data_IF_079502452225
#
_entry.id   IF_079502452225
#
_cell.length_a   1.000
_cell.length_b   1.000
_cell.length_c   1.000
_cell.angle_alpha   90.00
_cell.angle_beta   90.00
_cell.angle_gamma   90.00
#
_symmetry.space_group_name_H-M   'P 1'
#
loop_
_entity.id
_entity.type
_entity.pdbx_description
1 polymer ?
#
# COMPACT_ATOMS: atom_id res chain seq x y z
N UNK A 1 -8.88 3.10 -15.11
CA UNK A 1 -8.15 2.01 -14.58
C UNK A 1 -7.55 2.49 -13.07
N UNK A 2 -7.04 3.88 -12.89
CA UNK A 2 -6.00 3.89 -11.75
C UNK A 2 -7.16 3.37 -10.47
N UNK A 3 -8.35 3.99 -10.12
CA UNK A 3 -9.16 3.98 -9.27
C UNK A 3 -10.03 2.94 -9.28
N UNK A 4 -10.31 1.65 -10.23
CA UNK A 4 -10.40 0.74 -10.00
C UNK A 4 -9.85 -0.61 -9.45
N UNK A 5 -8.46 -0.09 -8.84
CA UNK A 5 -7.41 -0.89 -8.09
C UNK A 5 -7.85 -0.03 -6.70
N UNK A 6 -7.42 1.02 -6.60
CA UNK A 6 -8.36 1.59 -5.02
C UNK A 6 -9.25 1.28 -4.48
N UNK A 7 -10.47 1.12 -5.46
CA UNK A 7 -11.84 0.93 -4.89
C UNK A 7 -11.93 -0.42 -4.52
N UNK A 8 -11.22 -1.76 -5.50
CA UNK A 8 -10.67 -3.04 -4.94
C UNK A 8 -10.04 -3.23 -3.43
N UNK A 9 -8.84 -2.19 -3.79
CA UNK A 9 -7.75 -2.59 -2.35
C UNK A 9 -8.66 -1.88 -1.31
N UNK A 10 -9.51 -0.60 -1.44
CA UNK A 10 -10.41 -0.22 -0.34
C UNK A 10 -11.55 -1.67 -0.03
N UNK A 11 -12.05 -2.37 -0.70
CA UNK A 11 -12.99 -3.24 0.16
C UNK A 11 -11.90 -4.06 0.63
N UNK A 12 -10.43 -4.84 0.02
CA UNK A 12 -9.90 -5.87 0.98
C UNK A 12 -9.33 -5.47 2.34
N UNK A 13 -9.02 -4.30 2.22
CA UNK A 13 -8.66 -3.80 3.60
C UNK A 13 -9.63 -3.36 4.46
N UNK A 14 -11.15 -3.07 3.86
CA UNK A 14 -11.95 -3.06 4.66
C UNK A 14 -12.27 -4.24 5.26
N UNK A 15 -12.63 -5.55 4.88
CA UNK A 15 -12.99 -6.29 5.32
C UNK A 15 -11.45 -7.32 5.99
N UNK A 16 -10.10 -6.65 5.63
CA UNK A 16 -9.16 -7.44 6.46
C UNK A 16 -9.18 -6.48 8.24
N UNK A 17 -9.66 -5.21 8.18
CA UNK A 17 -10.04 -4.62 9.23
C UNK A 17 -10.80 -5.02 10.29
N UNK A 18 -12.45 -5.26 9.78
CA UNK A 18 -13.15 -5.75 10.20
C UNK A 18 -12.93 -7.47 10.82
N UNK A 19 -11.88 -8.03 10.08
CA UNK A 19 -11.60 -9.40 10.85
C UNK A 19 -10.47 -9.43 11.81
N UNK A 20 -9.94 -8.07 11.72
CA UNK A 20 -9.30 -7.87 12.64
C UNK A 20 -8.04 -8.61 12.37
N UNK A 21 -7.41 -8.19 11.07
CA UNK A 21 -6.21 -9.15 10.44
C UNK A 21 -4.72 -8.14 10.62
N UNK A 22 -5.68 -6.85 10.25
CA UNK A 22 -4.77 -5.13 10.13
C UNK A 22 -5.60 -4.16 11.28
N UNK A 23 -4.72 -3.36 11.67
CA UNK A 23 -5.45 -2.14 12.25
C UNK A 23 -5.98 -1.69 11.87
N UNK A 24 -7.44 -1.16 12.23
CA UNK A 24 -8.12 -0.07 12.50
C UNK A 24 -7.75 1.21 12.54
N UNK A 25 -6.84 1.40 12.55
CA UNK A 25 -6.36 2.93 13.08
C UNK A 25 -6.32 4.24 11.95
N UNK A 26 -5.90 3.44 10.72
CA UNK A 26 -6.04 4.16 9.18
C UNK A 26 -7.52 3.59 8.26
N UNK A 27 -8.17 4.96 8.48
CA UNK A 27 -9.35 4.41 7.12
C UNK A 27 -8.85 3.95 6.14
N UNK A 28 -9.71 2.83 5.61
CA UNK A 28 -9.31 1.99 4.72
C UNK A 28 -9.03 2.23 3.14
N UNK A 29 -9.97 3.91 2.89
CA UNK A 29 -9.74 4.28 1.88
C UNK A 29 -8.21 5.34 1.44
N UNK A 30 -8.35 5.95 2.60
CA UNK A 30 -7.03 6.36 2.72
C UNK A 30 -5.82 5.72 2.68
N UNK A 31 -5.98 4.13 3.52
CA UNK A 31 -4.47 3.67 3.36
C UNK A 31 -4.51 3.15 1.91
N UNK A 32 -5.51 2.74 1.16
CA UNK A 32 -5.37 2.15 0.14
C UNK A 32 -5.00 3.13 -0.90
N UNK A 33 -5.26 4.56 -1.29
CA UNK A 33 -4.82 5.56 -1.96
C UNK A 33 -2.96 5.88 -1.09
N UNK A 34 -2.90 5.19 -0.35
CA UNK A 34 -1.20 5.67 -0.02
C UNK A 34 -0.92 4.30 -0.66
N UNK A 35 -1.20 3.03 -0.68
CA UNK A 35 -0.35 2.07 -1.26
C UNK A 35 -0.55 2.09 -2.35
N UNK A 36 -1.60 3.00 -3.37
CA UNK A 36 -1.49 2.57 -4.47
C UNK A 36 -0.46 4.08 -4.75
N UNK A 37 -0.25 4.87 -4.22
CA UNK A 37 0.66 6.23 -4.38
C UNK A 37 1.79 5.83 -4.39
N UNK A 38 2.36 4.93 -3.01
CA UNK A 38 3.60 4.27 -2.83
C UNK A 38 3.95 3.37 -3.70
N UNK A 39 3.05 2.28 -4.42
CA UNK A 39 3.59 1.56 -5.87
C UNK A 39 3.93 2.16 -6.64
N UNK A 40 3.24 3.38 -7.19
CA UNK A 40 3.20 3.68 -8.39
C UNK A 40 4.53 4.60 -8.32
N UNK A 41 4.94 5.58 -6.96
CA UNK A 41 6.48 5.43 -7.23
C UNK A 41 7.57 4.89 -6.79
N UNK A 42 7.20 3.60 -6.29
CA UNK A 42 8.01 2.37 -6.44
C UNK A 42 8.75 1.85 -7.82
N UNK A 43 7.47 1.47 -8.15
CA UNK A 43 8.01 1.46 -9.72
C UNK A 43 8.44 2.22 -10.66
N UNK A 44 8.46 4.01 -10.52
CA UNK A 44 9.06 4.87 -10.74
C UNK A 44 10.38 4.55 -10.51
N UNK A 45 10.65 4.80 -9.11
CA UNK A 45 12.30 4.61 -8.56
C UNK A 45 12.96 3.26 -9.03
N UNK A 46 12.47 2.21 -9.16
CA UNK A 46 13.12 1.18 -9.68
C UNK A 46 13.97 1.39 -10.79
N UNK A 47 13.24 2.30 -12.04
CA UNK A 47 13.64 2.11 -13.37
C UNK A 47 14.86 3.30 -13.00
N UNK A 48 15.20 3.88 -11.79
CA UNK A 48 16.17 4.72 -12.20
C UNK A 48 17.26 4.07 -10.91
N UNK A 49 16.76 3.95 -10.01
CA UNK A 49 17.53 2.87 -9.15
C UNK A 49 16.99 1.26 -8.90
N UNK A 50 17.62 0.38 -10.00
CA UNK A 50 17.27 -1.05 -10.18
C UNK A 50 17.59 -1.59 -8.86
N UNK A 51 18.39 -1.59 -8.12
CA UNK A 51 18.41 -1.97 -6.66
C UNK A 51 17.49 -2.62 -5.57
N UNK A 52 16.72 -3.81 -5.96
CA UNK A 52 16.15 -4.36 -4.87
C UNK A 52 16.11 -4.26 -3.61
N UNK A 53 17.96 -4.41 -3.31
CA UNK A 53 17.93 -4.20 -1.78
C UNK A 53 17.84 -2.88 -1.10
N UNK A 54 17.76 -1.88 -2.07
CA UNK A 54 17.86 -0.06 -1.76
C UNK A 54 16.27 0.09 -1.71
N UNK A 55 15.30 -0.99 -2.01
CA UNK A 55 14.02 -0.74 -2.42
C UNK A 55 13.28 -0.90 -1.08
N UNK A 56 13.46 -2.48 -1.19
CA UNK A 56 12.72 -3.14 0.40
C UNK A 56 12.64 -2.52 1.38
N UNK A 57 13.70 -1.94 2.05
CA UNK A 57 13.43 -1.28 3.30
C UNK A 57 12.21 0.04 3.47
N UNK A 58 11.99 0.49 2.14
CA UNK A 58 10.24 1.40 1.77
C UNK A 58 9.27 0.16 1.60
N UNK A 59 9.68 -0.53 1.45
CA UNK A 59 8.39 -1.75 1.32
C UNK A 59 8.12 -1.80 2.72
N UNK A 60 8.76 -2.32 3.72
CA UNK A 60 8.77 -2.72 4.88
C UNK A 60 7.77 -1.30 5.79
N UNK A 61 8.44 -0.07 5.08
CA UNK A 61 7.99 0.70 5.94
C UNK A 61 6.54 1.06 5.59
N UNK A 62 6.03 1.11 4.24
CA UNK A 62 4.43 0.72 4.16
C UNK A 62 3.67 -0.15 4.11
N UNK A 63 4.44 -1.73 4.33
CA UNK A 63 3.88 -2.44 5.39
C UNK A 63 3.23 -2.84 6.74
N UNK A 64 4.56 -1.34 7.32
CA UNK A 64 4.05 -1.15 8.82
C UNK A 64 2.89 -0.60 9.02
N UNK A 65 2.20 0.41 7.85
CA UNK A 65 1.04 1.06 8.12
C UNK A 65 0.04 0.01 8.19
N UNK A 66 -0.19 -1.24 7.96
CA UNK A 66 -1.17 -1.82 8.17
C UNK A 66 -1.46 -2.64 9.78
N UNK A 67 -0.37 -2.47 10.63
CA UNK A 67 -0.44 -2.18 11.47
C UNK A 67 -0.53 -1.65 12.43
#
# INVERSE_FOLDING_TARGET
>A
MLNANEDALTGLLRAAAERGEISARHDPHTLAAFLVTFLNGLLVSSKVTPDAKALEPLVEVALGTLD
#
